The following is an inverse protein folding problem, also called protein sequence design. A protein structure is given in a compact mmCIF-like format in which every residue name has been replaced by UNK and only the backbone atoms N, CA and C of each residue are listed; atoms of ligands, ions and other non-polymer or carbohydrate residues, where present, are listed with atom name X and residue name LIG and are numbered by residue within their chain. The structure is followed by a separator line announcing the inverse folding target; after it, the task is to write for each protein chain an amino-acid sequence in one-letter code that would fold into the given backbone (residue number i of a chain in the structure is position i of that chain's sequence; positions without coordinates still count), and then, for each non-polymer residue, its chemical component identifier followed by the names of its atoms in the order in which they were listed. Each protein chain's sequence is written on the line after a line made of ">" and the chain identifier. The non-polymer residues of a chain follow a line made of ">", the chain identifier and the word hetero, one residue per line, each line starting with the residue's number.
data_IF_731937692060
#
_entry.id   IF_731937692060
#
_cell.length_a   1.000
_cell.length_b   1.000
_cell.length_c   1.000
_cell.angle_alpha   90.00
_cell.angle_beta   90.00
_cell.angle_gamma   90.00
#
_symmetry.space_group_name_H-M   'P 1'
#
loop_
_entity.id
_entity.type
_entity.pdbx_description
1 polymer ?
#
# COMPACT_ATOMS: atom_id res chain seq x y z
N UNK A 1 -13.05 57.12 15.26
CA UNK A 1 -12.55 57.14 16.80
C UNK A 1 -13.79 56.80 17.47
N UNK A 2 -13.71 55.88 18.28
CA UNK A 2 -14.83 55.34 19.12
C UNK A 2 -14.22 53.51 18.81
N UNK A 3 -13.99 53.62 19.95
CA UNK A 3 -13.19 51.98 20.70
C UNK A 3 -14.57 51.09 20.86
N UNK A 4 -14.53 50.14 20.98
CA UNK A 4 -15.39 48.79 21.63
C UNK A 4 -14.14 47.45 22.11
N UNK A 5 -13.91 47.78 23.37
CA UNK A 5 -13.43 46.72 24.08
C UNK A 5 -14.53 45.45 24.18
N UNK A 6 -14.19 44.40 23.96
CA UNK A 6 -14.68 43.14 24.01
C UNK A 6 -13.81 42.37 25.06
N UNK A 7 -14.18 42.25 26.03
CA UNK A 7 -12.78 41.40 27.15
C UNK A 7 -13.59 39.78 27.18
N UNK A 8 -12.67 39.01 26.79
CA UNK A 8 -12.78 37.75 26.73
C UNK A 8 -12.03 36.91 28.37
N UNK A 9 -13.06 36.87 29.10
CA UNK A 9 -11.81 36.18 30.68
C UNK A 9 -11.52 35.08 30.05
N UNK A 10 -9.92 34.95 29.91
CA UNK A 10 -8.61 33.98 30.21
C UNK A 10 -9.12 33.46 32.00
N UNK A 11 -9.75 32.68 31.84
CA UNK A 11 -9.79 31.30 33.02
C UNK A 11 -7.85 30.83 33.25
N UNK A 12 -7.34 31.17 34.08
CA UNK A 12 -6.13 30.60 34.31
C UNK A 12 -5.82 29.36 34.36
N UNK A 13 -5.71 29.27 33.00
CA UNK A 13 -4.99 27.79 33.09
C UNK A 13 -3.34 27.71 33.73
N UNK A 14 -3.26 27.02 35.12
CA UNK A 14 -2.04 26.56 35.30
C UNK A 14 -0.74 26.84 34.58
N UNK A 15 -0.09 27.84 34.91
CA UNK A 15 1.48 27.86 34.06
C UNK A 15 2.25 26.15 34.13
N UNK A 16 2.11 25.24 34.93
CA UNK A 16 2.75 24.37 35.54
C UNK A 16 2.25 23.35 34.41
N UNK A 17 0.84 23.14 34.10
CA UNK A 17 0.93 21.77 32.62
C UNK A 17 1.53 22.75 31.47
N UNK A 18 1.63 23.84 31.14
CA UNK A 18 1.79 24.42 29.82
C UNK A 18 3.03 23.75 29.72
N UNK A 19 3.92 23.41 30.73
CA UNK A 19 5.52 22.97 30.33
C UNK A 19 5.51 21.29 29.94
N UNK A 20 4.85 20.36 29.88
CA UNK A 20 4.78 19.25 29.53
C UNK A 20 4.54 19.07 28.57
N UNK A 21 4.38 19.62 27.33
CA UNK A 21 4.13 19.65 25.86
C UNK A 21 4.91 19.77 25.16
N UNK A 22 6.40 19.89 25.32
CA UNK A 22 7.35 20.22 24.84
C UNK A 22 7.84 19.64 23.37
N UNK A 23 6.96 17.70 23.30
CA UNK A 23 7.24 17.24 22.66
C UNK A 23 5.85 16.64 21.63
N UNK A 24 5.38 17.50 21.19
CA UNK A 24 4.27 17.19 20.53
C UNK A 24 5.29 16.66 19.04
N UNK A 25 4.27 15.23 18.56
CA UNK A 25 4.99 14.28 17.71
C UNK A 25 5.28 15.06 16.77
N UNK A 26 6.83 14.84 15.80
CA UNK A 26 6.70 14.54 14.39
C UNK A 26 7.33 13.65 13.61
N UNK A 27 7.84 13.11 12.97
CA UNK A 27 8.38 12.33 12.69
C UNK A 27 9.79 12.96 11.88
N UNK A 28 11.34 12.64 11.99
CA UNK A 28 12.11 13.00 11.09
C UNK A 28 13.00 11.48 11.36
N UNK A 29 13.97 11.71 9.78
CA UNK A 29 15.14 10.90 9.93
C UNK A 29 16.32 11.60 10.51
N UNK A 30 17.24 11.69 11.28
CA UNK A 30 18.37 12.46 12.11
C UNK A 30 19.18 12.34 11.17
N UNK A 31 19.87 10.96 10.80
CA UNK A 31 21.82 10.68 10.68
C UNK A 31 21.40 9.31 10.51
N UNK A 32 22.43 9.14 9.31
CA UNK A 32 23.26 7.98 9.01
C UNK A 32 24.62 8.05 9.64
N UNK A 33 25.04 7.12 10.46
CA UNK A 33 26.36 6.73 10.61
C UNK A 33 27.13 5.55 9.76
N UNK A 34 28.22 5.87 9.74
CA UNK A 34 29.01 4.34 8.58
C UNK A 34 30.07 4.65 9.83
N UNK A 35 30.10 3.50 10.23
CA UNK A 35 31.02 2.81 11.18
C UNK A 35 32.59 1.88 10.63
N UNK A 36 32.29 1.65 9.26
CA UNK A 36 33.50 0.88 9.01
C UNK A 36 33.26 1.33 7.29
N UNK A 37 34.24 1.18 6.26
CA UNK A 37 34.30 1.48 4.66
C UNK A 37 35.07 0.03 4.74
N UNK A 38 34.98 -0.95 5.12
CA UNK A 38 35.27 -2.34 4.39
C UNK A 38 35.04 -2.81 3.49
N UNK A 39 33.56 -2.86 3.21
CA UNK A 39 33.03 -3.01 2.17
C UNK A 39 32.72 -1.91 0.96
N UNK A 40 33.68 -1.81 0.14
CA UNK A 40 33.64 -0.50 -0.34
C UNK A 40 32.68 -0.80 -1.83
N UNK A 41 32.48 -1.56 -2.17
CA UNK A 41 31.13 -1.69 -3.20
C UNK A 41 29.78 -1.32 -2.69
N UNK A 42 29.44 -1.21 -1.07
CA UNK A 42 28.90 -0.74 -0.81
C UNK A 42 28.76 0.61 -0.34
N UNK A 43 30.06 1.03 0.27
CA UNK A 43 29.98 2.29 0.85
C UNK A 43 30.79 3.04 -0.49
N UNK A 44 30.81 3.05 -1.12
CA UNK A 44 31.16 3.29 -2.45
C UNK A 44 32.51 4.40 -2.39
N UNK A 45 32.09 6.19 -2.45
CA UNK A 45 32.63 6.79 -2.06
C UNK A 45 32.32 7.24 -0.45
N UNK A 46 31.27 6.99 0.45
CA UNK A 46 31.42 6.99 1.73
C UNK A 46 32.33 6.71 2.71
N UNK A 47 32.89 7.86 3.56
CA UNK A 47 33.77 7.52 4.20
C UNK A 47 32.71 7.38 5.85
N UNK A 48 33.81 6.74 6.60
CA UNK A 48 33.52 6.56 7.91
C UNK A 48 33.06 7.84 8.96
N UNK A 49 31.80 7.55 9.63
CA UNK A 49 31.96 8.88 10.32
C UNK A 49 30.10 9.38 9.78
N UNK A 50 29.12 10.32 10.44
CA UNK A 50 28.35 11.03 10.37
C UNK A 50 27.69 11.49 9.29
N UNK A 51 26.48 11.08 8.55
CA UNK A 51 25.66 11.68 7.58
C UNK A 51 24.47 12.20 8.14
N UNK A 52 24.15 13.40 8.37
CA UNK A 52 23.11 14.11 8.25
C UNK A 52 21.70 14.18 7.69
N UNK A 53 20.84 14.54 7.70
CA UNK A 53 19.42 14.38 7.08
C UNK A 53 18.84 15.80 7.64
N UNK A 54 18.92 16.45 8.39
CA UNK A 54 18.72 17.52 9.10
C UNK A 54 19.56 18.14 10.12
N UNK A 55 19.58 19.66 10.36
CA UNK A 55 20.16 20.02 11.25
C UNK A 55 19.44 19.69 13.01
N UNK A 56 18.75 19.32 13.06
CA UNK A 56 18.01 19.43 14.40
C UNK A 56 19.27 18.74 15.69
N UNK A 57 20.07 17.76 15.04
CA UNK A 57 21.13 17.07 16.35
C UNK A 57 22.54 17.51 15.28
N UNK A 58 23.76 17.59 16.36
CA UNK A 58 24.87 17.58 15.41
C UNK A 58 25.59 16.55 16.94
N UNK A 59 26.57 16.17 16.00
CA UNK A 59 27.87 15.74 16.85
C UNK A 59 28.14 16.22 17.41
N UNK A 60 28.36 15.88 19.22
CA UNK A 60 28.84 16.63 20.11
C UNK A 60 30.68 16.77 19.80
N UNK A 61 30.85 18.08 20.56
CA UNK A 61 32.23 18.50 19.77
C UNK A 61 33.45 17.75 20.52
N UNK A 62 32.96 17.10 21.70
CA UNK A 62 33.83 16.16 23.02
C UNK A 62 34.10 14.72 22.50
N UNK A 63 32.56 14.79 21.66
CA UNK A 63 32.19 12.76 21.96
C UNK A 63 31.70 12.68 20.77
N UNK A 64 32.86 11.68 19.41
CA UNK A 64 31.93 11.74 18.62
C UNK A 64 30.82 10.67 18.61
N UNK A 65 30.67 10.20 20.05
CA UNK A 65 29.73 9.21 19.55
C UNK A 65 28.40 9.72 20.27
N UNK A 66 27.96 10.80 20.59
CA UNK A 66 27.13 11.48 21.05
C UNK A 66 26.40 12.38 20.07
N UNK A 67 25.09 12.29 20.00
CA UNK A 67 24.22 13.32 19.18
C UNK A 67 23.31 14.15 20.16
N UNK A 68 23.67 15.74 20.01
CA UNK A 68 23.11 16.55 21.07
C UNK A 68 22.48 17.40 20.24
N UNK A 69 21.45 18.09 20.68
CA UNK A 69 20.19 19.09 19.71
C UNK A 69 21.42 20.19 19.56
N UNK A 70 20.83 20.77 18.02
CA UNK A 70 21.39 22.08 17.66
C UNK A 70 20.73 23.40 18.04
N UNK A 71 21.33 24.23 19.22
CA UNK A 71 20.90 25.44 19.44
C UNK A 71 20.65 26.45 18.34
N UNK A 72 21.39 26.05 17.47
CA UNK A 72 21.79 26.42 16.41
C UNK A 72 20.74 27.12 15.20
N UNK A 73 19.76 25.16 15.17
CA UNK A 73 18.84 25.30 14.39
C UNK A 73 17.46 26.19 14.34
N UNK A 74 17.75 26.86 12.89
CA UNK A 74 16.26 28.18 13.08
C UNK A 74 15.04 27.56 12.94
N UNK A 75 14.75 26.16 12.78
CA UNK A 75 13.68 25.56 12.56
C UNK A 75 12.95 24.95 14.49
N UNK A 76 13.09 25.70 15.15
CA UNK A 76 12.59 25.09 16.31
C UNK A 76 11.32 24.57 16.39
N UNK A 77 10.55 25.24 15.70
CA UNK A 77 9.00 24.87 15.86
C UNK A 77 8.60 23.38 15.08
N UNK A 78 8.82 22.50 15.32
CA UNK A 78 8.34 21.26 14.74
C UNK A 78 7.39 21.48 13.30
N UNK A 79 6.32 22.36 13.49
CA UNK A 79 5.43 22.40 12.59
C UNK A 79 5.61 23.33 11.38
N UNK A 80 6.74 23.97 11.61
CA UNK A 80 6.84 25.12 10.71
C UNK A 80 5.98 24.62 9.16
N UNK A 81 5.95 23.25 8.85
CA UNK A 81 5.41 23.27 7.60
C UNK A 81 3.56 22.51 7.86
N UNK A 82 3.35 22.54 8.94
CA UNK A 82 2.25 21.87 9.33
C UNK A 82 2.48 20.56 9.93
N UNK A 83 1.61 20.38 11.23
CA UNK A 83 1.67 19.48 11.76
C UNK A 83 1.52 17.95 11.40
N UNK A 84 2.87 17.51 12.20
CA UNK A 84 2.97 15.90 11.37
C UNK A 84 4.16 16.05 9.63
N UNK A 85 4.57 17.35 9.26
CA UNK A 85 5.07 17.54 8.05
C UNK A 85 6.49 17.99 8.35
N UNK A 86 7.57 17.55 7.79
CA UNK A 86 8.81 17.38 7.63
C UNK A 86 9.31 17.15 6.42
N UNK A 87 10.11 17.95 5.92
CA UNK A 87 10.56 18.81 4.78
C UNK A 87 12.22 18.31 4.86
N UNK A 88 12.81 17.50 4.14
CA UNK A 88 14.58 17.62 4.40
C UNK A 88 15.08 17.55 3.25
N UNK A 89 16.55 18.13 2.62
CA UNK A 89 17.11 18.20 1.00
C UNK A 89 18.20 18.12 1.62
N UNK A 90 19.18 16.78 0.78
CA UNK A 90 20.31 16.58 0.85
C UNK A 90 21.34 17.17 -0.60
N UNK A 91 21.67 18.22 -0.34
CA UNK A 91 22.59 19.04 -1.00
C UNK A 91 23.84 18.55 -1.11
N UNK A 92 24.69 18.58 -2.22
CA UNK A 92 26.44 18.43 -2.48
C UNK A 92 26.43 18.58 -4.43
N UNK A 93 28.09 18.41 -4.02
CA UNK A 93 28.18 18.46 -5.37
C UNK A 93 28.05 17.35 -6.05
N UNK A 94 28.55 17.35 -7.32
CA UNK A 94 28.40 15.77 -8.42
C UNK A 94 29.68 14.84 -7.45
N UNK A 95 29.21 13.92 -7.41
CA UNK A 95 30.31 12.56 -6.57
C UNK A 95 30.63 13.03 -5.00
N UNK A 96 29.37 13.83 -4.98
CA UNK A 96 29.74 13.97 -2.90
C UNK A 96 29.16 12.71 -2.41
N UNK A 97 28.66 11.48 -3.01
CA UNK A 97 28.35 10.53 -1.86
C UNK A 97 26.53 10.46 -1.96
N UNK A 98 26.03 11.80 -2.35
CA UNK A 98 24.17 11.87 -1.96
C UNK A 98 23.24 10.36 -2.35
N UNK A 99 23.31 10.21 -3.78
CA UNK A 99 23.23 8.67 -4.12
C UNK A 99 23.68 7.47 -3.25
N UNK A 100 24.65 7.47 -2.72
CA UNK A 100 25.64 5.99 -2.69
C UNK A 100 24.95 5.88 -0.56
N UNK A 101 24.41 7.41 -0.25
CA UNK A 101 24.32 7.82 1.35
C UNK A 101 22.58 7.06 0.90
N UNK A 102 21.72 7.23 0.25
CA UNK A 102 20.54 6.94 0.02
C UNK A 102 20.32 5.13 -0.24
N UNK A 103 21.58 4.99 -0.99
CA UNK A 103 21.67 3.46 -1.27
C UNK A 103 21.88 2.96 -0.18
N UNK A 104 22.44 3.07 0.57
CA UNK A 104 23.26 2.50 1.69
C UNK A 104 22.20 2.49 2.75
N UNK A 105 21.11 3.62 2.82
CA UNK A 105 19.97 3.56 3.81
C UNK A 105 19.12 2.74 3.52
N UNK A 106 18.73 2.38 1.75
CA UNK A 106 17.97 1.43 1.16
C UNK A 106 18.33 -0.05 1.73
N UNK A 107 19.51 -0.45 1.88
CA UNK A 107 20.46 -1.72 2.13
C UNK A 107 19.88 -2.16 3.32
N UNK A 108 19.96 -0.86 4.82
CA UNK A 108 19.76 -1.24 5.41
C UNK A 108 18.00 -1.79 6.04
N UNK A 109 17.27 -1.12 5.37
CA UNK A 109 15.77 -1.27 5.09
C UNK A 109 15.49 -2.40 4.94
N UNK A 110 16.54 -3.00 3.75
CA UNK A 110 16.15 -4.20 2.82
C UNK A 110 16.57 -5.39 3.74
N UNK A 111 17.61 -5.50 4.63
CA UNK A 111 17.94 -6.17 5.32
C UNK A 111 17.21 -6.54 6.95
N UNK A 112 16.68 -5.61 7.17
CA UNK A 112 15.23 -4.97 8.17
C UNK A 112 14.46 -5.98 8.11
N UNK A 113 14.16 -5.55 6.36
CA UNK A 113 12.91 -6.93 5.89
C UNK A 113 13.07 -8.34 5.77
N UNK A 114 14.81 -8.54 5.88
CA UNK A 114 14.59 -10.13 5.41
C UNK A 114 14.91 -10.30 6.98
N UNK A 115 15.61 -9.70 8.09
CA UNK A 115 15.38 -10.52 9.49
C UNK A 115 13.93 -10.44 10.12
N UNK A 116 13.30 -10.08 9.41
CA UNK A 116 11.61 -9.86 9.54
C UNK A 116 11.05 -10.83 8.91
N UNK A 117 11.64 -11.34 7.91
CA UNK A 117 10.83 -12.57 6.93
C UNK A 117 9.68 -12.06 6.40
N UNK A 118 9.57 -10.63 6.08
CA UNK A 118 8.74 -9.74 5.72
C UNK A 118 9.05 -9.65 3.56
N UNK A 119 9.66 -10.28 3.17
CA UNK A 119 9.85 -10.45 1.55
C UNK A 119 9.66 -12.30 1.35
N UNK A 120 8.79 -11.62 0.00
CA UNK A 120 8.44 -13.40 -0.26
C UNK A 120 9.86 -13.24 -1.47
N UNK A 121 10.16 -14.46 -1.52
CA UNK A 121 10.93 -15.34 -2.24
C UNK A 121 10.72 -14.95 -3.90
N UNK A 122 10.85 -14.33 -4.68
CA UNK A 122 11.00 -14.45 -6.24
C UNK A 122 10.70 -15.64 -7.28
N UNK A 123 11.98 -16.70 -6.67
CA UNK A 123 12.06 -17.31 -7.05
C UNK A 123 11.71 -18.62 -6.17
N UNK A 124 12.18 -20.33 -6.45
CA UNK A 124 11.90 -21.06 -5.68
C UNK A 124 13.34 -21.47 -4.97
N UNK A 125 14.49 -20.99 -5.73
CA UNK A 125 16.07 -20.92 -5.71
C UNK A 125 16.67 -19.52 -5.26
N UNK A 126 15.91 -18.80 -5.22
CA UNK A 126 16.67 -17.64 -4.53
C UNK A 126 15.91 -16.83 -3.64
N UNK A 127 16.58 -16.95 -2.60
CA UNK A 127 15.89 -16.57 -0.91
C UNK A 127 16.67 -15.17 -1.17
N UNK A 128 16.08 -14.46 -0.24
CA UNK A 128 16.54 -12.99 -0.17
C UNK A 128 17.42 -13.03 1.41
N UNK A 129 19.03 -12.79 0.96
CA UNK A 129 20.17 -12.64 2.27
C UNK A 129 20.39 -11.28 2.18
N UNK A 130 21.33 -11.02 3.77
CA UNK A 130 21.81 -9.84 3.76
C UNK A 130 22.48 -9.04 3.25
N UNK A 131 22.63 -7.96 3.08
CA UNK A 131 23.92 -7.18 2.50
C UNK A 131 24.69 -6.86 3.57
N UNK A 132 25.86 -7.27 3.28
CA UNK A 132 26.74 -7.08 4.01
C UNK A 132 27.79 -5.95 4.68
N UNK A 133 26.62 -5.24 5.50
CA UNK A 133 27.23 -3.64 5.33
C UNK A 133 27.02 -3.48 7.29
N UNK A 134 28.00 -2.02 7.74
CA UNK A 134 28.10 -1.76 8.90
C UNK A 134 27.80 -0.56 9.25
N UNK A 135 26.78 -0.53 9.51
CA UNK A 135 25.91 1.31 9.57
C UNK A 135 24.65 1.12 10.98
N UNK A 136 24.21 2.24 10.91
CA UNK A 136 23.47 2.98 11.85
C UNK A 136 22.58 4.11 11.30
N UNK A 137 21.43 3.65 11.67
CA UNK A 137 20.44 5.14 10.83
C UNK A 137 19.63 5.08 12.46
N UNK A 138 19.27 6.91 12.62
CA UNK A 138 18.49 7.44 13.73
C UNK A 138 17.71 8.15 13.33
N UNK A 139 16.49 7.86 13.93
CA UNK A 139 15.09 8.87 13.83
C UNK A 139 14.26 9.32 14.90
N UNK A 140 13.44 10.06 14.90
CA UNK A 140 12.52 9.61 15.78
C UNK A 140 10.97 9.95 14.93
N UNK A 141 9.95 8.99 15.93
CA UNK A 141 8.79 9.19 15.87
C UNK A 141 7.72 8.82 17.18
N UNK A 142 6.49 9.97 17.07
CA UNK A 142 5.94 9.95 17.94
C UNK A 142 6.57 9.68 19.54
N UNK A 143 7.23 10.93 19.70
CA UNK A 143 8.47 10.90 21.00
C UNK A 143 9.15 9.62 21.21
N UNK A 144 9.43 9.17 20.32
CA UNK A 144 10.36 8.11 20.60
C UNK A 144 11.91 8.29 19.58
N UNK A 145 12.89 8.03 20.31
CA UNK A 145 13.81 8.09 19.35
C UNK A 145 14.76 6.67 19.02
N UNK A 146 15.05 6.13 18.04
CA UNK A 146 14.87 5.17 17.45
C UNK A 146 15.94 4.98 16.73
N UNK A 147 17.21 3.53 16.83
CA UNK A 147 18.48 2.93 16.29
C UNK A 147 18.11 2.11 15.69
N UNK A 148 18.83 2.00 14.33
CA UNK A 148 18.88 0.96 13.46
C UNK A 148 20.10 0.61 13.06
N UNK A 149 20.48 -0.88 13.61
CA UNK A 149 21.53 -0.74 13.29
C UNK A 149 22.20 -2.27 12.48
N UNK A 150 22.75 -1.78 11.30
CA UNK A 150 23.04 -3.45 10.04
C UNK A 150 24.76 -3.50 11.14
N UNK A 151 24.81 -4.54 11.14
CA UNK A 151 26.14 -4.90 11.71
C UNK A 151 26.59 -6.48 11.01
N UNK A 152 27.25 -5.64 9.30
CA UNK A 152 27.16 -7.09 8.60
C UNK A 152 26.20 -8.21 7.84
N UNK A 153 26.06 -9.12 8.65
CA UNK A 153 24.63 -9.78 8.79
C UNK A 153 23.37 -9.94 9.73
N UNK A 154 23.73 -8.68 10.53
CA UNK A 154 22.88 -8.98 12.04
C UNK A 154 22.03 -7.18 11.64
N UNK A 155 20.96 -7.36 12.33
CA UNK A 155 20.44 -6.04 12.33
C UNK A 155 19.68 -6.14 13.88
N UNK A 156 19.49 -4.85 14.54
CA UNK A 156 19.30 -4.50 15.63
C UNK A 156 18.40 -3.77 15.49
N UNK A 157 17.42 -2.91 16.92
CA UNK A 157 17.21 -1.98 16.78
C UNK A 157 17.32 -1.42 18.60
N UNK A 158 16.74 0.08 18.54
CA UNK A 158 16.99 0.15 19.34
C UNK A 158 15.75 1.11 19.62
N UNK A 159 15.00 1.64 20.49
CA UNK A 159 14.29 3.13 21.11
C UNK A 159 14.05 3.35 22.28
N UNK A 160 14.25 4.57 22.80
CA UNK A 160 14.20 5.31 23.71
C UNK A 160 12.91 6.06 23.55
N UNK A 161 12.26 6.97 24.42
CA UNK A 161 11.49 7.91 24.65
C UNK A 161 12.57 9.19 25.34
N UNK A 162 11.71 10.13 23.74
CA UNK A 162 12.28 11.97 24.20
C UNK A 162 12.06 12.17 25.29
N UNK A 163 13.06 12.76 26.02
CA UNK A 163 12.67 13.97 26.92
C UNK A 163 13.08 15.38 26.43
N UNK A 164 12.89 16.13 27.38
CA UNK A 164 13.62 17.68 26.90
C UNK A 164 14.95 17.41 26.93
N UNK A 165 15.78 17.79 26.15
CA UNK A 165 17.00 17.80 25.84
C UNK A 165 17.99 16.39 25.30
N UNK A 166 16.89 16.08 25.22
CA UNK A 166 17.21 14.91 24.39
C UNK A 166 18.73 14.39 24.01
N UNK A 167 19.67 13.76 24.36
CA UNK A 167 21.30 13.35 23.99
C UNK A 167 21.07 12.26 24.00
N UNK A 168 21.74 11.55 23.10
CA UNK A 168 22.08 10.28 22.69
C UNK A 168 23.67 9.71 22.65
N UNK A 169 24.07 9.46 23.46
CA UNK A 169 25.35 8.38 23.32
C UNK A 169 25.17 6.85 23.19
N UNK A 170 25.70 6.53 21.66
CA UNK A 170 25.68 5.83 21.08
C UNK A 170 26.56 4.13 21.69
N UNK A 171 27.40 4.86 22.09
CA UNK A 171 28.14 3.68 23.12
C UNK A 171 27.64 2.83 24.36
N UNK A 172 26.48 3.78 24.82
CA UNK A 172 25.77 3.22 25.98
C UNK A 172 24.30 2.60 25.24
N UNK A 173 23.92 1.91 23.99
CA UNK A 173 22.93 1.93 23.60
C UNK A 173 23.15 0.12 23.71
N UNK A 174 22.34 -0.21 24.79
CA UNK A 174 22.14 -1.52 24.38
C UNK A 174 21.36 -2.19 23.44
N UNK A 175 21.89 -2.38 22.25
CA UNK A 175 21.32 -3.14 20.83
C UNK A 175 20.56 -4.42 21.10
N UNK A 176 18.83 -4.18 20.74
CA UNK A 176 18.08 -5.34 21.22
C UNK A 176 18.26 -6.28 19.88
N UNK A 177 18.32 -7.52 20.01
CA UNK A 177 18.09 -8.44 18.97
C UNK A 177 16.70 -8.93 19.12
N UNK A 178 15.75 -8.64 19.49
CA UNK A 178 14.04 -9.07 19.78
C UNK A 178 13.52 -8.85 18.72
N UNK A 179 14.16 -8.39 17.37
CA UNK A 179 13.13 -7.56 16.02
C UNK A 179 13.03 -9.09 15.42
N UNK A 180 11.85 -9.66 15.44
CA UNK A 180 11.73 -11.23 15.10
C UNK A 180 9.82 -10.75 14.21
N UNK A 181 9.70 -11.69 12.92
CA UNK A 181 8.51 -11.66 12.53
C UNK A 181 7.77 -12.04 13.75
N UNK A 182 7.65 -12.56 14.88
CA UNK A 182 6.90 -12.76 16.00
C UNK A 182 7.15 -11.88 17.10
N UNK A 183 7.53 -10.49 16.79
CA UNK A 183 7.68 -9.51 18.00
C UNK A 183 7.40 -8.01 17.22
N UNK A 184 5.94 -7.75 16.12
CA UNK A 184 5.94 -6.88 15.51
C UNK A 184 5.50 -5.58 16.03
N UNK A 185 5.42 -5.34 17.85
CA UNK A 185 4.89 -4.23 18.26
C UNK A 185 6.35 -2.96 18.12
N UNK A 186 7.74 -3.73 18.25
CA UNK A 186 8.59 -3.18 17.50
C UNK A 186 8.52 -2.10 16.26
N UNK A 187 7.83 -2.62 15.61
CA UNK A 187 7.42 -1.77 14.24
C UNK A 187 6.43 -0.68 14.45
N UNK A 188 5.64 -0.76 14.98
CA UNK A 188 4.43 -0.15 15.07
C UNK A 188 4.47 1.48 14.91
N UNK A 189 4.96 2.07 15.43
CA UNK A 189 5.81 3.53 15.17
C UNK A 189 7.08 3.36 14.08
N UNK A 190 7.23 2.30 13.58
CA UNK A 190 8.29 2.63 12.80
C UNK A 190 7.61 3.01 11.28
N UNK A 191 8.69 4.07 10.58
CA UNK A 191 7.41 4.82 9.06
C UNK A 191 7.82 3.73 8.44
N UNK A 192 7.03 3.73 7.04
CA UNK A 192 7.16 3.29 5.81
C UNK A 192 7.28 4.08 5.00
N UNK A 193 7.90 4.16 3.93
CA UNK A 193 8.95 5.01 2.79
C UNK A 193 8.38 4.71 1.50
N UNK A 194 8.03 5.90 0.62
CA UNK A 194 8.21 5.47 -0.86
C UNK A 194 9.46 6.50 -1.19
N UNK A 195 10.15 5.40 -2.25
CA UNK A 195 11.02 6.14 -2.63
C UNK A 195 10.83 6.75 -4.27
N UNK A 196 10.44 7.52 -4.67
CA UNK A 196 10.13 7.92 -5.98
C UNK A 196 11.39 8.57 -6.91
N UNK A 197 12.14 7.41 -7.77
CA UNK A 197 13.15 7.47 -8.26
C UNK A 197 12.97 7.89 -9.75
N UNK A 198 13.07 9.23 -10.24
CA UNK A 198 13.02 10.10 -11.57
C UNK A 198 14.31 9.70 -12.36
N UNK A 199 15.09 9.17 -11.95
CA UNK A 199 16.71 8.63 -12.74
C UNK A 199 16.56 7.06 -13.04
N UNK A 200 15.97 6.95 -14.43
CA UNK A 200 15.57 6.17 -15.05
C UNK A 200 16.45 4.93 -15.03
N UNK A 201 18.21 5.40 -15.25
CA UNK A 201 18.95 4.28 -15.53
C UNK A 201 19.63 4.02 -13.80
N UNK A 202 19.07 4.63 -12.81
CA UNK A 202 19.66 4.14 -12.10
C UNK A 202 18.78 3.29 -11.29
N UNK A 203 19.37 2.26 -10.14
CA UNK A 203 18.65 1.26 -9.50
C UNK A 203 18.48 -0.27 -10.37
N UNK A 204 19.49 -0.25 -11.43
CA UNK A 204 19.26 -1.78 -11.93
C UNK A 204 19.93 -2.85 -11.42
N UNK A 205 19.13 -3.67 -11.60
CA UNK A 205 19.75 -4.95 -10.83
C UNK A 205 20.97 -5.62 -10.54
N UNK A 206 21.18 -5.60 -12.20
CA UNK A 206 22.50 -5.68 -12.78
C UNK A 206 23.81 -5.47 -12.22
N UNK A 207 23.30 -3.75 -11.70
CA UNK A 207 24.56 -3.50 -11.40
C UNK A 207 24.89 -4.04 -9.92
N UNK A 208 24.28 -4.36 -9.31
CA UNK A 208 24.28 -4.98 -7.36
C UNK A 208 24.10 -6.60 -7.54
N UNK A 209 24.90 -7.11 -8.74
CA UNK A 209 24.44 -8.52 -8.89
C UNK A 209 25.51 -9.23 -9.00
N UNK A 210 26.76 -9.31 -7.54
CA UNK A 210 27.73 -9.14 -7.63
C UNK A 210 28.13 -11.15 -7.73
N UNK A 211 26.92 -11.79 -7.36
CA UNK A 211 26.94 -12.80 -7.34
C UNK A 211 26.26 -14.11 -8.74
N UNK A 212 26.05 -13.06 -9.61
CA UNK A 212 25.69 -13.57 -10.86
C UNK A 212 24.28 -14.21 -10.31
N UNK A 213 23.55 -13.92 -9.80
CA UNK A 213 21.92 -14.94 -9.06
C UNK A 213 20.77 -14.12 -10.44
N UNK A 214 20.14 -14.65 -10.18
CA UNK A 214 18.68 -14.12 -11.14
C UNK A 214 18.41 -12.74 -10.79
N UNK A 215 18.23 -12.61 -9.17
CA UNK A 215 17.85 -11.57 -8.47
C UNK A 215 18.85 -10.86 -7.59
N UNK A 216 18.87 -9.62 -7.43
CA UNK A 216 19.90 -8.76 -6.32
C UNK A 216 19.18 -8.47 -5.33
N UNK A 217 19.76 -7.55 -4.31
CA UNK A 217 18.54 -7.26 -3.23
C UNK A 217 17.80 -6.08 -3.43
N UNK A 218 18.13 -5.22 -4.69
CA UNK A 218 17.24 -4.28 -5.05
C UNK A 218 15.90 -4.64 -5.39
N UNK A 219 15.96 -5.64 -6.34
CA UNK A 219 14.34 -6.18 -7.09
C UNK A 219 13.60 -6.75 -6.37
N UNK A 220 13.82 -7.10 -4.88
CA UNK A 220 12.87 -7.42 -3.63
C UNK A 220 12.44 -5.82 -3.36
N UNK A 221 12.77 -4.60 -3.48
CA UNK A 221 12.39 -3.65 -2.88
C UNK A 221 11.30 -2.72 -4.18
N UNK A 222 10.95 -3.63 -5.44
CA UNK A 222 10.38 -2.96 -6.42
C UNK A 222 9.17 -4.08 -6.36
N UNK A 223 7.97 -4.09 -5.64
CA UNK A 223 7.04 -5.02 -5.53
C UNK A 223 5.91 -4.08 -5.73
N UNK A 224 4.48 -4.96 -6.46
CA UNK A 224 3.34 -3.98 -6.76
C UNK A 224 2.37 -4.80 -5.84
N UNK A 225 2.15 -5.58 -4.85
CA UNK A 225 1.36 -6.41 -4.36
C UNK A 225 1.72 -6.90 -3.09
N UNK A 226 2.74 -5.84 -2.15
CA UNK A 226 3.14 -6.52 -1.28
C UNK A 226 1.98 -6.25 0.11
N UNK A 227 1.12 -5.39 -0.07
CA UNK A 227 0.27 -4.36 0.82
C UNK A 227 0.79 -3.53 1.34
N UNK A 228 1.54 -3.09 1.19
CA UNK A 228 2.40 -1.93 2.00
C UNK A 228 3.78 -2.70 3.36
N UNK A 229 3.56 -3.78 3.09
CA UNK A 229 4.02 -5.08 4.04
C UNK A 229 6.14 -4.55 4.52
N UNK A 230 6.68 -4.16 3.26
CA UNK A 230 8.04 -3.96 3.66
C UNK A 230 8.00 -2.29 3.52
N UNK A 231 9.18 -2.12 5.08
CA UNK A 231 9.28 -0.64 5.35
C UNK A 231 9.56 0.30 4.40
N UNK A 232 9.92 0.21 2.90
CA UNK A 232 10.38 0.93 2.10
C UNK A 232 9.90 -0.22 0.47
N UNK A 233 9.20 1.33 -0.34
CA UNK A 233 8.88 0.81 -1.88
C UNK A 233 9.93 1.42 -2.58
N UNK A 234 10.52 1.03 -3.91
CA UNK A 234 11.04 1.51 -4.91
C UNK A 234 10.21 1.96 -5.77
N UNK A 235 9.54 3.19 -6.58
CA UNK A 235 8.59 3.22 -7.17
C UNK A 235 8.86 4.55 -8.37
N UNK A 236 8.74 4.43 -9.90
CA UNK A 236 8.17 3.46 -10.44
C UNK A 236 8.44 2.04 -10.10
N UNK A 237 7.58 0.74 -10.42
CA UNK A 237 7.46 -0.60 -10.41
C UNK A 237 8.66 -0.64 -11.50
N UNK A 238 10.06 -1.13 -11.16
CA UNK A 238 10.72 -2.45 -12.11
C UNK A 238 11.06 -3.59 -12.21
N UNK A 239 10.97 -4.39 -13.24
CA UNK A 239 11.03 -5.54 -13.38
C UNK A 239 12.14 -5.71 -14.27
N UNK A 240 13.69 -6.14 -13.59
CA UNK A 240 14.78 -6.39 -14.45
C UNK A 240 15.10 -4.75 -15.03
N UNK A 241 14.71 -3.69 -14.61
CA UNK A 241 15.21 -2.61 -15.46
C UNK A 241 14.18 -1.83 -16.35
N UNK A 242 12.83 -2.90 -16.32
CA UNK A 242 12.12 -2.66 -17.81
C UNK A 242 10.90 -1.91 -16.61
N UNK A 243 10.12 -0.71 -16.93
CA UNK A 243 9.11 0.09 -16.33
C UNK A 243 7.99 -0.21 -17.97
N UNK A 244 7.07 -0.55 -17.41
CA UNK A 244 5.03 -0.51 -18.02
C UNK A 244 5.24 0.99 -18.06
N UNK A 245 5.24 2.16 -19.03
CA UNK A 245 4.83 3.47 -19.19
C UNK A 245 3.33 3.23 -19.05
N UNK A 246 2.72 2.33 -19.93
CA UNK A 246 1.21 2.28 -20.35
C UNK A 246 0.55 2.22 -18.59
N UNK A 247 1.24 1.04 -18.42
CA UNK A 247 0.88 0.88 -16.56
C UNK A 247 0.75 1.77 -15.42
N UNK A 248 2.09 2.78 -15.79
CA UNK A 248 2.09 3.95 -15.23
C UNK A 248 1.47 5.08 -15.44
N UNK A 249 0.72 4.98 -16.61
CA UNK A 249 0.32 6.04 -16.97
C UNK A 249 -1.50 5.82 -16.05
N UNK A 250 -2.00 4.65 -17.30
CA UNK A 250 -3.19 4.39 -16.16
C UNK A 250 -3.15 4.51 -14.69
N UNK A 251 -2.14 4.05 -13.86
CA UNK A 251 -2.30 4.62 -12.82
C UNK A 251 -2.02 5.95 -12.04
N UNK A 252 -1.47 6.85 -12.65
CA UNK A 252 -1.52 8.24 -12.96
C UNK A 252 -2.99 8.90 -13.26
N UNK A 253 -3.54 8.44 -14.34
CA UNK A 253 -4.56 8.75 -14.45
C UNK A 253 -6.02 8.43 -13.43
N UNK A 254 -5.84 7.41 -12.78
CA UNK A 254 -6.77 6.89 -11.92
C UNK A 254 -6.36 7.40 -10.35
N UNK A 255 -5.20 8.18 -9.89
CA UNK A 255 -4.57 9.10 -9.17
C UNK A 255 -5.24 10.36 -9.39
N UNK A 256 -5.25 10.34 -10.04
CA UNK A 256 -5.94 12.01 -10.61
C UNK A 256 -7.15 12.04 -10.68
N UNK A 257 -7.68 10.88 -11.22
CA UNK A 257 -9.32 10.67 -11.10
C UNK A 257 -9.90 10.67 -9.59
N UNK A 258 -9.18 10.15 -8.55
CA UNK A 258 -9.38 9.92 -7.33
C UNK A 258 -9.24 11.29 -6.86
N UNK A 259 -8.38 12.13 -6.58
CA UNK A 259 -8.01 13.60 -6.34
C UNK A 259 -8.85 14.52 -7.39
N UNK A 260 -9.65 14.50 -7.71
CA UNK A 260 -10.49 15.13 -9.15
C UNK A 260 -11.70 15.05 -8.46
N UNK A 261 -12.35 13.97 -7.61
CA UNK A 261 -13.49 13.54 -7.12
C UNK A 261 -13.47 14.32 -5.67
N UNK A 262 -12.00 13.68 -5.19
CA UNK A 262 -12.19 14.33 -3.58
C UNK A 262 -12.05 15.20 -3.21
N UNK A 263 -11.15 16.16 -4.39
CA UNK A 263 -11.36 17.78 -4.35
C UNK A 263 -11.34 18.39 -5.99
N UNK A 264 -12.27 19.05 -5.84
CA UNK A 264 -12.73 19.44 -7.45
C UNK A 264 -11.81 20.60 -7.95
N UNK A 265 -11.81 21.21 -7.16
CA UNK A 265 -10.71 22.70 -7.37
C UNK A 265 -9.57 22.86 -6.87
N UNK A 266 -8.60 21.37 -6.78
CA UNK A 266 -7.68 21.54 -6.32
C UNK A 266 -6.42 22.25 -7.21
N UNK A 267 -6.80 22.56 -8.46
CA UNK A 267 -5.64 22.98 -9.70
C UNK A 267 -6.44 24.36 -9.83
N UNK A 268 -5.40 25.22 -9.74
CA UNK A 268 -5.17 26.55 -9.56
C UNK A 268 -5.73 26.97 -11.37
N UNK A 269 -6.61 27.84 -11.66
CA UNK A 269 -7.04 28.31 -12.87
C UNK A 269 -7.92 27.29 -13.51
N UNK A 270 -8.45 26.19 -13.16
CA UNK A 270 -9.48 25.04 -13.52
C UNK A 270 -10.47 25.12 -12.26
N UNK A 271 -11.47 24.93 -13.48
CA UNK A 271 -12.74 25.12 -12.78
C UNK A 271 -13.26 23.39 -13.24
N UNK A 272 -13.55 22.43 -12.21
CA UNK A 272 -14.30 21.25 -12.27
C UNK A 272 -15.42 21.29 -13.38
N UNK A 273 -15.17 20.09 -14.59
CA UNK A 273 -16.94 20.49 -15.23
C UNK A 273 -17.55 19.52 -14.94
N UNK A 274 -17.48 18.01 -15.08
CA UNK A 274 -18.59 17.45 -14.84
C UNK A 274 -17.14 15.55 -14.96
N UNK A 275 -18.00 14.72 -13.96
CA UNK A 275 -17.68 13.65 -14.40
C UNK A 275 -18.56 12.61 -14.78
N UNK A 276 -18.01 11.72 -16.05
CA UNK A 276 -18.66 10.81 -16.40
C UNK A 276 -18.25 9.16 -16.21
N UNK A 277 -19.25 8.22 -16.46
CA UNK A 277 -18.16 7.17 -15.95
C UNK A 277 -18.72 6.81 -17.60
N UNK A 278 -17.53 5.63 -17.57
CA UNK A 278 -17.82 4.71 -19.08
C UNK A 278 -17.81 3.12 -18.80
N UNK A 279 -18.77 2.44 -19.64
CA UNK A 279 -18.22 1.14 -19.54
C UNK A 279 -17.05 0.87 -20.43
N UNK A 280 -16.14 -0.14 -19.49
CA UNK A 280 -15.12 -0.54 -20.19
C UNK A 280 -15.52 -2.16 -20.19
N UNK A 281 -16.14 -2.05 -21.15
CA UNK A 281 -17.17 -3.99 -21.54
C UNK A 281 -15.44 -4.74 -21.95
N UNK A 282 -15.15 -3.67 -23.27
CA UNK A 282 -13.41 -4.25 -23.66
C UNK A 282 -12.61 -4.73 -22.65
N UNK A 283 -12.03 -4.19 -21.20
CA UNK A 283 -11.61 -4.25 -20.27
C UNK A 283 -11.70 -5.48 -19.41
N UNK A 284 -13.09 -5.41 -18.95
CA UNK A 284 -13.85 -6.77 -18.82
C UNK A 284 -12.97 -7.98 -19.77
N UNK A 285 -14.18 -7.65 -21.22
CA UNK A 285 -13.93 -9.17 -21.96
C UNK A 285 -12.56 -9.68 -21.99
N UNK A 286 -11.35 -8.49 -21.79
CA UNK A 286 -9.66 -8.49 -22.16
C UNK A 286 -9.71 -9.02 -20.76
N UNK A 287 -9.88 -9.20 -19.74
CA UNK A 287 -9.58 -10.14 -18.68
C UNK A 287 -10.33 -11.24 -18.36
N UNK A 288 -11.26 -11.72 -19.59
CA UNK A 288 -12.41 -12.68 -19.91
C UNK A 288 -11.90 -13.19 -20.95
N UNK A 289 -11.02 -12.94 -22.34
CA UNK A 289 -10.43 -13.29 -23.29
C UNK A 289 -8.92 -14.14 -23.24
N UNK A 290 -8.81 -13.27 -22.03
CA UNK A 290 -7.00 -14.38 -21.84
C UNK A 290 -7.47 -15.70 -21.58
N UNK A 291 -8.80 -15.83 -21.34
CA UNK A 291 -9.21 -17.69 -21.46
C UNK A 291 -9.94 -17.91 -22.26
N UNK A 292 -9.60 -19.34 -23.10
CA UNK A 292 -9.98 -19.96 -24.31
C UNK A 292 -11.81 -19.92 -23.94
N UNK A 293 -12.18 -18.83 -25.35
CA UNK A 293 -13.35 -19.17 -25.51
C UNK A 293 -13.49 -20.67 -26.73
N UNK A 294 -13.41 -21.07 -26.46
CA UNK A 294 -14.15 -22.78 -27.12
C UNK A 294 -15.39 -22.61 -27.23
N UNK A 295 -16.01 -22.82 -28.64
CA UNK A 295 -17.18 -22.30 -28.92
C UNK A 295 -17.55 -24.13 -28.92
N UNK A 296 -17.19 -25.03 -28.04
CA UNK A 296 -17.64 -25.99 -27.34
C UNK A 296 -18.97 -25.94 -26.30
N UNK A 297 -20.09 -26.14 -26.83
CA UNK A 297 -21.29 -26.21 -26.18
C UNK A 297 -21.27 -27.72 -25.35
N UNK A 298 -20.26 -27.66 -24.76
CA UNK A 298 -19.98 -29.08 -23.81
C UNK A 298 -20.37 -28.79 -22.70
N UNK A 299 -21.78 -27.94 -22.39
CA UNK A 299 -22.43 -28.02 -21.33
C UNK A 299 -21.89 -28.84 -20.03
N UNK A 300 -20.87 -28.37 -18.96
CA UNK A 300 -20.50 -29.46 -18.17
C UNK A 300 -21.80 -29.41 -17.73
N UNK A 301 -22.87 -30.20 -17.23
CA UNK A 301 -23.83 -30.84 -16.43
C UNK A 301 -23.12 -31.19 -15.39
N UNK A 302 -23.20 -30.50 -14.44
CA UNK A 302 -23.26 -30.73 -12.88
C UNK A 302 -24.58 -31.75 -12.50
N UNK A 303 -24.33 -33.03 -13.12
CA UNK A 303 -25.31 -33.86 -12.51
C UNK A 303 -26.12 -34.28 -11.87
N UNK A 304 -26.12 -33.63 -10.36
CA UNK A 304 -26.44 -34.10 -9.40
C UNK A 304 -26.94 -32.34 -8.57
N UNK A 305 -27.53 -31.70 -8.69
CA UNK A 305 -27.81 -30.11 -8.61
C UNK A 305 -26.89 -29.56 -7.41
N UNK A 306 -25.58 -30.26 -7.25
CA UNK A 306 -24.92 -29.96 -6.45
C UNK A 306 -24.54 -28.53 -6.29
N UNK A 307 -23.84 -27.70 -5.11
CA UNK A 307 -23.53 -26.08 -5.29
C UNK A 307 -22.43 -26.24 -5.84
N UNK A 308 -22.37 -24.98 -7.06
CA UNK A 308 -21.12 -24.79 -7.45
C UNK A 308 -20.36 -23.66 -6.85
N UNK A 309 -19.02 -23.43 -7.06
CA UNK A 309 -18.32 -22.27 -6.39
C UNK A 309 -18.85 -20.60 -6.84
N UNK A 310 -19.69 -20.86 -7.43
CA UNK A 310 -20.32 -19.31 -7.84
C UNK A 310 -21.20 -19.21 -6.75
N UNK A 311 -21.87 -20.57 -6.42
CA UNK A 311 -23.30 -20.11 -5.52
C UNK A 311 -22.70 -19.68 -4.33
N UNK A 312 -21.40 -21.08 -4.10
CA UNK A 312 -21.01 -20.53 -2.36
C UNK A 312 -20.37 -19.25 -2.36
N UNK A 313 -19.84 -18.85 -3.15
CA UNK A 313 -19.76 -17.10 -3.20
C UNK A 313 -20.37 -16.37 -3.27
N UNK A 314 -21.52 -16.74 -3.69
CA UNK A 314 -22.93 -15.59 -3.70
C UNK A 314 -23.58 -15.77 -2.10
N UNK A 315 -23.70 -17.41 -1.84
CA UNK A 315 -24.15 -17.46 -0.21
C UNK A 315 -23.16 -16.94 0.68
N UNK A 316 -22.31 -16.71 0.97
CA UNK A 316 -21.19 -16.24 1.73
C UNK A 316 -21.18 -14.77 1.66
N UNK A 317 -21.03 -14.24 0.45
CA UNK A 317 -21.41 -12.41 0.42
C UNK A 317 -22.80 -12.15 0.72
N UNK A 318 -23.69 -13.54 1.03
CA UNK A 318 -24.51 -13.11 1.51
C UNK A 318 -25.36 -11.89 0.61
N UNK A 319 -25.15 -12.40 -1.09
CA UNK A 319 -25.80 -11.33 -1.94
C UNK A 319 -27.32 -12.10 -2.38
N UNK A 320 -28.57 -11.73 -2.59
CA UNK A 320 -29.22 -12.09 -3.37
C UNK A 320 -29.39 -11.99 -4.66
N UNK A 321 -29.34 -13.14 -5.07
CA UNK A 321 -29.82 -13.91 -6.29
C UNK A 321 -31.54 -13.80 -7.00
N UNK A 322 -31.64 -12.78 -7.59
CA UNK A 322 -32.87 -13.16 -8.04
C UNK A 322 -33.22 -14.32 -8.35
N UNK A 323 -32.70 -15.60 -8.33
CA UNK A 323 -33.21 -16.97 -8.58
C UNK A 323 -34.35 -17.47 -9.24
N UNK A 324 -35.15 -16.80 -10.03
CA UNK A 324 -36.28 -17.34 -10.58
C UNK A 324 -37.38 -17.29 -8.92
N UNK A 325 -37.96 -16.64 -8.53
CA UNK A 325 -39.45 -16.95 -7.81
C UNK A 325 -40.23 -16.09 -8.63
N UNK A 326 -41.09 -16.79 -9.25
CA UNK A 326 -42.14 -16.60 -10.52
C UNK A 326 -43.30 -14.93 -9.93
N UNK A 327 -42.79 -14.17 -9.06
CA UNK A 327 -43.15 -12.97 -7.77
C UNK A 327 -42.40 -11.78 -8.79
N UNK A 328 -41.24 -11.68 -9.63
CA UNK A 328 -40.31 -10.82 -9.58
C UNK A 328 -41.31 -10.47 -10.87
N UNK A 329 -41.51 -8.77 -10.88
CA UNK A 329 -42.44 -8.08 -11.80
C UNK A 329 -41.41 -8.05 -13.07
N UNK A 330 -40.41 -8.21 -13.32
CA UNK A 330 -39.17 -8.43 -14.25
C UNK A 330 -39.37 -9.85 -15.06
N UNK A 331 -40.23 -10.69 -15.07
CA UNK A 331 -40.86 -11.69 -15.54
C UNK A 331 -41.81 -12.05 -16.11
N UNK A 332 -42.45 -10.96 -16.62
CA UNK A 332 -43.66 -10.91 -18.05
C UNK A 332 -43.37 -11.19 -18.73
N UNK A 333 -42.97 -12.29 -19.72
CA UNK A 333 -42.88 -12.21 -20.45
C UNK A 333 -41.65 -13.31 -21.04
N UNK A 334 -41.63 -14.48 -21.04
CA UNK A 334 -40.45 -15.85 -21.26
C UNK A 334 -40.59 -15.29 -22.99
N UNK A 335 -40.32 -14.37 -23.94
CA UNK A 335 -39.88 -14.85 -25.00
C UNK A 335 -38.64 -14.16 -25.34
N UNK A 336 -37.93 -14.83 -26.08
CA UNK A 336 -37.15 -14.45 -26.94
C UNK A 336 -35.92 -13.00 -26.55
N UNK A 337 -36.29 -12.34 -25.66
CA UNK A 337 -35.63 -11.23 -25.30
C UNK A 337 -34.30 -11.23 -25.40
N UNK A 338 -32.86 -10.40 -25.30
CA UNK A 338 -31.94 -10.31 -24.80
C UNK A 338 -32.10 -9.97 -23.03
N UNK A 339 -31.24 -10.28 -22.09
CA UNK A 339 -31.64 -10.31 -20.88
C UNK A 339 -31.46 -8.77 -20.63
N UNK A 340 -32.44 -8.21 -19.92
CA UNK A 340 -32.13 -6.49 -19.36
C UNK A 340 -30.48 -6.37 -19.32
N UNK A 341 -30.11 -5.00 -19.36
CA UNK A 341 -28.67 -5.02 -19.48
C UNK A 341 -28.41 -4.91 -17.79
N UNK A 342 -29.59 -4.68 -16.84
CA UNK A 342 -29.33 -5.04 -15.51
C UNK A 342 -28.83 -6.15 -15.39
N UNK A 343 -29.53 -7.33 -15.86
CA UNK A 343 -29.23 -8.73 -15.39
C UNK A 343 -27.54 -8.91 -15.88
N UNK A 344 -27.23 -8.74 -17.20
CA UNK A 344 -26.18 -8.78 -17.54
C UNK A 344 -25.27 -8.09 -17.00
N UNK A 345 -24.82 -6.75 -16.29
CA UNK A 345 -24.23 -5.96 -15.60
C UNK A 345 -24.18 -6.98 -13.87
N UNK A 346 -25.22 -7.38 -13.85
CA UNK A 346 -25.05 -8.09 -12.31
C UNK A 346 -24.24 -9.50 -12.20
N UNK A 347 -24.90 -9.73 -13.61
CA UNK A 347 -23.71 -11.31 -13.87
C UNK A 347 -22.11 -11.05 -13.68
N UNK A 348 -21.96 -10.19 -14.58
CA UNK A 348 -20.51 -9.64 -14.38
C UNK A 348 -19.75 -9.11 -13.28
N UNK A 349 -20.55 -8.36 -12.87
CA UNK A 349 -20.12 -7.95 -11.26
C UNK A 349 -20.09 -8.93 -10.39
N UNK A 350 -20.82 -10.20 -10.80
CA UNK A 350 -20.65 -11.32 -9.58
C UNK A 350 -19.03 -11.99 -10.54
N UNK A 351 -19.23 -12.35 -11.72
CA UNK A 351 -17.77 -12.75 -12.10
C UNK A 351 -16.37 -12.19 -11.60
N UNK A 352 -16.72 -10.64 -11.85
CA UNK A 352 -15.74 -9.85 -11.44
C UNK A 352 -15.19 -10.30 -9.71
N UNK A 353 -16.09 -9.96 -8.84
CA UNK A 353 -16.29 -10.25 -7.41
C UNK A 353 -15.67 -11.88 -7.01
N UNK A 354 -15.82 -12.79 -7.13
CA UNK A 354 -15.49 -13.85 -7.13
C UNK A 354 -13.99 -14.16 -7.69
N UNK A 355 -13.91 -13.62 -8.74
CA UNK A 355 -12.46 -13.73 -9.41
C UNK A 355 -11.32 -12.81 -8.92
N UNK A 356 -11.86 -11.81 -8.51
CA UNK A 356 -11.72 -10.76 -7.42
C UNK A 356 -11.03 -11.51 -6.34
N UNK A 357 -11.70 -11.98 -5.97
CA UNK A 357 -11.67 -12.66 -4.18
C UNK A 357 -10.80 -13.78 -4.50
N UNK A 358 -10.71 -14.74 -5.46
CA UNK A 358 -9.76 -15.41 -5.60
C UNK A 358 -8.28 -15.01 -5.92
N UNK A 359 -8.63 -14.06 -7.03
CA UNK A 359 -6.82 -13.45 -6.83
C UNK A 359 -6.27 -12.79 -5.55
N UNK A 360 -7.03 -12.05 -4.64
CA UNK A 360 -6.53 -11.80 -3.58
C UNK A 360 -5.89 -12.61 -2.94
N UNK A 361 -6.48 -13.91 -2.35
CA UNK A 361 -6.22 -15.34 -2.09
C UNK A 361 -4.77 -15.89 -2.65
N UNK A 362 -4.40 -15.69 -3.47
CA UNK A 362 -3.19 -16.00 -4.58
C UNK A 362 -2.28 -15.10 -4.37
N UNK A 363 -2.36 -13.40 -4.64
CA UNK A 363 -1.39 -12.58 -4.18
C UNK A 363 -0.96 -12.24 -2.96
N UNK A 364 -1.95 -12.14 -1.95
CA UNK A 364 -1.93 -11.80 -0.40
C UNK A 364 -1.45 -12.93 0.01
N UNK A 365 0.01 -12.70 0.89
CA UNK A 365 0.48 -13.87 2.03
C UNK A 365 -0.39 -13.85 3.21
N UNK A 366 -1.18 -12.69 3.27
CA UNK A 366 -2.11 -13.15 4.43
C UNK A 366 -3.40 -13.51 4.27
N UNK A 367 -3.91 -14.29 2.78
CA UNK A 367 -5.27 -14.50 2.50
C UNK A 367 -4.37 -15.70 1.78
N UNK A 368 -2.93 -16.67 1.50
CA UNK A 368 -2.63 -17.77 0.86
C UNK A 368 -3.14 -18.68 1.91
N UNK A 369 -3.10 -18.80 2.62
CA UNK A 369 -3.83 -19.92 3.57
C UNK A 369 -5.54 -20.52 3.21
N UNK A 370 -6.25 -19.92 2.58
CA UNK A 370 -7.56 -20.40 1.67
C UNK A 370 -7.57 -19.95 0.37
N UNK A 371 -6.16 -20.25 -0.31
CA UNK A 371 -5.77 -19.94 -1.73
C UNK A 371 -6.95 -21.60 -2.14
N UNK A 372 -7.82 -21.29 -3.22
CA UNK A 372 -8.56 -22.31 -3.54
C UNK A 372 -7.86 -23.25 -4.27
N UNK A 373 -6.32 -23.08 -4.79
CA UNK A 373 -5.72 -23.96 -5.54
C UNK A 373 -6.07 -24.34 -6.84
N UNK A 374 -7.40 -23.34 -7.82
CA UNK A 374 -7.50 -23.29 -8.86
C UNK A 374 -6.64 -23.07 -9.54
N UNK A 375 -5.59 -23.68 -10.04
CA UNK A 375 -4.65 -23.91 -11.20
C UNK A 375 -4.78 -22.73 -12.27
N UNK A 376 -4.38 -21.44 -12.52
CA UNK A 376 -4.71 -20.53 -13.48
C UNK A 376 -3.62 -21.23 -14.68
N UNK A 377 -4.58 -22.61 -14.65
CA UNK A 377 -4.32 -22.98 -16.40
C UNK A 377 -5.25 -22.41 -17.27
N UNK A 378 -4.58 -21.37 -17.91
CA UNK A 378 -5.35 -20.55 -19.24
C UNK A 378 -5.54 -21.68 -19.84
N UNK A 379 -6.01 -22.39 -20.02
CA UNK A 379 -6.98 -23.44 -20.93
C UNK A 379 -8.39 -23.92 -20.93
N UNK A 380 -8.72 -22.90 -19.44
CA UNK A 380 -10.44 -23.48 -19.20
C UNK A 380 -11.04 -22.31 -18.97
N UNK A 381 -12.29 -22.13 -19.58
CA UNK A 381 -13.12 -20.95 -19.27
C UNK A 381 -13.17 -20.49 -18.18
N UNK A 382 -14.16 -19.49 -18.10
CA UNK A 382 -14.18 -18.59 -16.39
C UNK A 382 -15.47 -19.34 -15.95
N UNK A 383 -16.71 -19.78 -16.54
CA UNK A 383 -18.04 -20.05 -16.43
C UNK A 383 -17.20 -21.85 -16.43
N UNK A 384 -16.37 -22.79 -16.40
CA UNK A 384 -15.89 -24.06 -15.85
C UNK A 384 -15.17 -23.95 -14.45
N UNK A 385 -14.85 -23.22 -14.06
CA UNK A 385 -14.14 -22.92 -12.73
C UNK A 385 -15.22 -22.08 -11.64
N UNK A 386 -16.32 -21.15 -12.61
CA UNK A 386 -17.41 -20.90 -11.73
C UNK A 386 -17.95 -22.17 -11.10
N UNK A 387 -18.81 -22.89 -12.37
CA UNK A 387 -19.81 -24.09 -12.22
C UNK A 387 -19.06 -25.58 -11.77
N UNK A 388 -17.78 -25.51 -11.29
CA UNK A 388 -17.32 -26.72 -10.58
C UNK A 388 -18.22 -26.60 -9.42
N UNK A 389 -17.73 -28.15 -9.05
CA UNK A 389 -18.49 -28.52 -7.55
C UNK A 389 -17.91 -28.15 -6.36
N UNK A 390 -18.45 -27.14 -5.47
CA UNK A 390 -17.47 -26.46 -4.12
C UNK A 390 -17.52 -27.22 -3.21
N UNK A 391 -18.00 -28.71 -3.21
CA UNK A 391 -17.70 -29.55 -1.74
C UNK A 391 -16.53 -29.53 -1.32
N UNK A 392 -15.06 -29.52 -2.00
CA UNK A 392 -14.10 -29.71 -1.41
C UNK A 392 -13.51 -28.14 -1.03
N UNK A 393 -13.95 -27.00 -1.41
CA UNK A 393 -13.57 -25.89 -1.33
C UNK A 393 -14.10 -25.39 -0.57
N UNK A 394 -15.49 -25.64 0.01
CA UNK A 394 -16.42 -24.97 0.74
C UNK A 394 -16.09 -23.65 1.69
N UNK A 395 -15.43 -24.65 2.66
CA UNK A 395 -14.67 -23.86 4.16
C UNK A 395 -13.78 -23.15 3.57
N UNK A 396 -12.14 -23.36 2.68
CA UNK A 396 -11.64 -22.51 2.00
C UNK A 396 -12.35 -20.88 1.60
N UNK A 397 -13.85 -21.02 1.00
CA UNK A 397 -14.54 -19.69 0.30
C UNK A 397 -14.98 -19.41 1.30
N UNK A 398 -15.41 -20.01 2.79
CA UNK A 398 -16.01 -19.10 3.71
C UNK A 398 -14.72 -18.83 4.09
N UNK A 399 -14.06 -19.12 4.50
CA UNK A 399 -12.52 -18.72 5.28
C UNK A 399 -12.31 -17.50 4.71
N UNK A 400 -12.11 -17.30 3.36
CA UNK A 400 -11.91 -16.21 2.26
C UNK A 400 -12.79 -15.18 2.63
N UNK A 401 -13.97 -15.65 2.35
CA UNK A 401 -14.99 -14.30 2.16
C UNK A 401 -14.81 -13.44 3.56
N UNK A 402 -14.96 -14.23 4.65
CA UNK A 402 -15.20 -13.86 5.94
C UNK A 402 -14.14 -13.12 6.36
N UNK A 403 -12.89 -13.41 6.08
CA UNK A 403 -11.51 -12.77 6.35
C UNK A 403 -11.57 -11.58 4.86
N UNK A 404 -12.12 -11.97 4.06
CA UNK A 404 -12.41 -10.21 3.21
C UNK A 404 -13.00 -9.31 3.60
N UNK A 405 -13.86 -9.96 4.44
CA UNK A 405 -15.13 -8.89 4.77
C UNK A 405 -14.94 -7.92 5.98
N UNK A 406 -14.21 -8.75 6.83
CA UNK A 406 -13.36 -8.46 8.10
C UNK A 406 -11.83 -7.48 7.58
N UNK A 407 -11.34 -7.56 6.67
CA UNK A 407 -10.43 -6.82 6.06
C UNK A 407 -10.71 -5.12 5.85
N UNK A 408 -10.34 -4.50 6.30
CA UNK A 408 -10.12 -2.62 6.26
C UNK A 408 -9.23 -2.27 5.22
N UNK A 409 -8.47 -2.90 4.79
CA UNK A 409 -7.39 -2.58 4.27
C UNK A 409 -7.45 -2.25 2.61
N UNK A 410 -6.75 -1.74 1.93
CA UNK A 410 -6.91 -1.56 0.58
C UNK A 410 -7.16 -2.66 -0.44
N UNK A 411 -6.43 -3.66 0.01
CA UNK A 411 -6.63 -4.55 -1.10
C UNK A 411 -8.25 -5.30 -0.77
N UNK A 412 -9.08 -5.29 -0.27
CA UNK A 412 -10.26 -5.63 -0.27
C UNK A 412 -10.81 -4.24 -0.72
N UNK A 413 -10.84 -3.07 -1.32
CA UNK A 413 -11.29 -1.83 -1.64
C UNK A 413 -11.76 -2.33 -3.36
N UNK A 414 -11.70 -2.91 -4.35
CA UNK A 414 -12.70 -3.31 -5.10
C UNK A 414 -13.09 -4.21 -5.01
N UNK A 415 -13.55 -5.00 -3.80
CA UNK A 415 -14.22 -6.27 -3.24
C UNK A 415 -15.90 -5.10 -2.79
N UNK A 416 -15.61 -4.61 -2.02
CA UNK A 416 -16.78 -3.16 -1.49
C UNK A 416 -17.13 -2.42 -2.53
N UNK A 417 -16.15 -2.10 -3.90
CA UNK A 417 -16.92 -1.62 -4.40
C UNK A 417 -17.87 -1.63 -5.44
N UNK A 418 -17.68 -3.39 -5.59
CA UNK A 418 -18.28 -3.97 -6.39
C UNK A 418 -19.52 -4.92 -5.85
N UNK A 419 -19.67 -4.88 -4.11
CA UNK A 419 -20.68 -5.49 -3.21
C UNK A 419 -21.77 -4.07 -3.51
N UNK A 420 -21.34 -2.70 -3.46
CA UNK A 420 -22.12 -1.62 -3.49
C UNK A 420 -22.84 -1.28 -4.58
N UNK A 421 -21.79 -1.55 -5.58
CA UNK A 421 -22.45 -1.54 -7.03
C UNK A 421 -23.59 -2.72 -7.58
N UNK A 422 -23.33 -3.54 -6.73
CA UNK A 422 -24.81 -4.89 -6.81
C UNK A 422 -26.06 -4.28 -6.00
N UNK A 423 -25.66 -3.60 -4.56
CA UNK A 423 -26.64 -3.28 -3.58
C UNK A 423 -27.41 -2.67 -4.31
N UNK A 424 -26.85 -1.22 -5.15
CA UNK A 424 -27.21 -0.21 -5.97
C UNK A 424 -28.04 -0.51 -6.88
N UNK A 425 -27.86 -1.63 -8.06
CA UNK A 425 -28.55 -2.03 -9.12
C UNK A 425 -29.56 -2.53 -8.79
N UNK A 426 -29.44 -3.89 -8.11
CA UNK A 426 -30.68 -4.26 -6.90
C UNK A 426 -32.00 -3.14 -6.90
N UNK A 427 -31.67 -2.59 -5.99
CA UNK A 427 -32.19 -1.44 -5.40
C UNK A 427 -33.13 -0.40 -6.64
N UNK A 428 -32.31 -0.15 -7.07
CA UNK A 428 -32.38 1.29 -7.86
C UNK A 428 -32.71 1.34 -9.33
N UNK A 429 -32.11 0.27 -10.16
CA UNK A 429 -32.12 -0.22 -11.08
C UNK A 429 -30.50 0.60 -11.88
N UNK A 430 -30.72 0.87 -13.51
CA UNK A 430 -29.77 0.90 -14.33
C UNK A 430 -29.60 2.58 -14.40
N UNK A 431 -30.86 3.27 -13.92
CA UNK A 431 -30.54 4.97 -14.10
C UNK A 431 -29.35 5.81 -14.10
N UNK A 432 -29.11 5.95 -13.19
CA UNK A 432 -28.00 6.68 -12.19
C UNK A 432 -26.93 6.19 -11.11
N UNK A 433 -25.91 6.13 -10.83
CA UNK A 433 -25.15 5.86 -9.17
C UNK A 433 -24.54 7.12 -9.11
N UNK A 434 -24.89 7.00 -7.85
CA UNK A 434 -23.64 8.36 -7.36
C UNK A 434 -22.83 7.54 -6.78
N UNK A 435 -21.75 8.26 -7.25
CA UNK A 435 -20.07 7.97 -6.66
C UNK A 435 -19.64 7.51 -5.32
N UNK A 436 -20.76 8.18 -4.70
CA UNK A 436 -20.15 8.33 -3.17
C UNK A 436 -20.69 6.70 -2.69
N UNK A 437 -21.76 6.12 -3.31
CA UNK A 437 -22.39 4.51 -2.94
C UNK A 437 -21.05 4.06 -3.18
N UNK A 438 -19.64 3.99 -4.44
CA UNK A 438 -18.51 3.36 -4.77
C UNK A 438 -17.87 3.18 -3.65
N UNK A 439 -17.28 4.26 -3.03
CA UNK A 439 -16.43 4.33 -2.19
C UNK A 439 -16.76 3.86 -0.42
N UNK A 440 -17.80 3.81 -0.16
CA UNK A 440 -18.15 3.69 1.56
C UNK A 440 -17.77 4.13 2.25
N UNK A 441 -16.51 4.90 2.35
CA UNK A 441 -16.60 5.74 3.66
C UNK A 441 -16.91 6.80 3.99
N UNK A 442 -17.75 6.48 5.39
CA UNK A 442 -18.64 7.66 6.03
C UNK A 442 -17.56 8.78 6.17
N UNK A 443 -16.54 9.05 5.82
CA UNK A 443 -15.19 10.31 5.80
C UNK A 443 -15.65 11.26 5.06
N UNK A 444 -15.80 10.07 3.73
CA UNK A 444 -15.97 11.62 2.20
C UNK A 444 -17.26 12.22 2.14
N UNK A 445 -18.01 12.18 2.75
CA UNK A 445 -19.35 13.20 2.45
C UNK A 445 -19.46 14.35 2.61
N UNK A 446 -18.77 14.93 1.54
CA UNK A 446 -18.95 16.72 0.68
C UNK A 446 -19.71 16.67 -0.43
N UNK A 447 -20.41 17.03 -0.69
CA UNK A 447 -21.53 17.61 -1.78
C UNK A 447 -21.81 16.33 -3.09
N UNK A 448 -22.75 15.44 -2.72
CA UNK A 448 -23.38 14.43 -3.50
C UNK A 448 -24.04 14.83 -5.06
N UNK A 449 -23.12 13.96 -6.00
CA UNK A 449 -23.47 14.65 -7.14
C UNK A 449 -24.12 13.52 -8.09
N UNK A 450 -25.20 13.63 -8.76
CA UNK A 450 -25.78 12.03 -9.68
C UNK A 450 -24.66 11.87 -10.72
N UNK A 451 -24.46 10.89 -11.55
CA UNK A 451 -23.57 10.51 -12.27
C UNK A 451 -24.80 9.35 -13.28
N UNK A 452 -25.01 9.83 -14.98
CA UNK A 452 -25.77 9.02 -15.51
C UNK A 452 -24.99 7.37 -16.11
N UNK A 453 -26.14 6.76 -15.64
CA UNK A 453 -25.12 5.25 -15.69
C UNK A 453 -25.53 4.50 -16.84
N UNK A 454 -24.82 5.58 -18.06
CA UNK A 454 -24.18 4.60 -18.95
C UNK A 454 -22.82 4.34 -18.40
N UNK A 455 -23.33 3.15 -17.84
CA UNK A 455 -22.35 2.39 -18.68
C UNK A 455 -20.81 1.91 -17.47
N UNK A 456 -21.30 0.99 -16.60
CA UNK A 456 -20.09 0.64 -15.43
C UNK A 456 -19.52 -0.52 -15.74
N UNK A 457 -18.23 -0.80 -15.88
CA UNK A 457 -16.62 -1.09 -15.13
C UNK A 457 -15.80 -0.32 -15.57
N UNK A 458 -14.97 -0.05 -14.54
CA UNK A 458 -13.24 0.49 -14.81
C UNK A 458 -13.24 1.06 -12.99
N UNK A 459 -12.76 0.98 -12.01
CA UNK A 459 -11.20 1.44 -11.33
C UNK A 459 -10.34 0.12 -11.31
#
# INVERSE_FOLDING_TARGET
>A
MGSCEGKADRTNMNDNELKNDIFMANFSIIALRVLDEENKNITKVLKKGWYFFNQLYKVDEKNDNKLVLNDAYPLKDYDFLGKNISISAIVGKNGSGKSSLLELFFRMIYNLSVKMNLLTSLDTRDKPTYCKLNAEVYFFSNNIFYGLKNDNESVYLFRQKITNNFELDTSNISWGNEVTKNNQSYLESFFYSIVVNYSIQAYISNDYNDNKTKYSWIDYLFHKNDGYKLPLVLNPFRSHGTINLNTEYDLTIQRLSALLIDNNNFIDGYSFKNISLKNNFSKINEMFTKLPTNDDNSISTNPYNLPTIKDKFIEYYGIFVAHNTDNNPLNSSFDSTPPSLTIKLIEIAYQYLILKSVSISTKYQNFKNNELNIKNRFDKSVDDILNKNASTYNDKIKNLVEKIQSDTSHITLKIKQVLNFIKYIQNNGVGQIKYDYLLNDKTFLRDTRLSNLDQIIAI
#
